data_IF_761013465914
#
_entry.id   IF_761013465914
#
_cell.length_a   1.000
_cell.length_b   1.000
_cell.length_c   1.000
_cell.angle_alpha   90.00
_cell.angle_beta   90.00
_cell.angle_gamma   90.00
#
_symmetry.space_group_name_H-M   'P 1'
#
loop_
_entity.id
_entity.type
_entity.pdbx_description
1 polymer ?
#
# COMPACT_ATOMS: atom_id res chain seq x y z
N UNK A 1 26.11 -41.38 -2.31
CA UNK A 1 26.14 -40.76 -2.24
C UNK A 1 25.44 -40.50 -1.68
N UNK A 2 25.00 -40.28 -1.40
CA UNK A 2 24.87 -38.98 -0.36
C UNK A 2 23.35 -38.84 -1.13
N UNK A 3 22.10 -39.39 -1.20
CA UNK A 3 21.12 -38.83 -1.64
C UNK A 3 20.39 -37.88 -0.22
N UNK A 4 21.05 -37.67 0.78
CA UNK A 4 21.06 -36.41 1.38
C UNK A 4 21.60 -35.54 1.23
N UNK A 5 22.53 -35.64 0.16
CA UNK A 5 23.12 -34.34 -0.17
C UNK A 5 22.33 -33.68 -1.19
N UNK A 6 21.28 -34.22 -1.54
CA UNK A 6 20.40 -33.83 -2.65
C UNK A 6 19.02 -33.30 -1.88
N UNK A 7 18.79 -34.28 -0.56
CA UNK A 7 18.34 -33.28 0.37
C UNK A 7 18.34 -31.59 0.52
N UNK A 8 19.37 -31.48 0.70
CA UNK A 8 20.42 -30.31 0.98
C UNK A 8 19.87 -29.25 0.12
N UNK A 9 20.78 -29.80 -1.44
CA UNK A 9 20.43 -28.85 -2.69
C UNK A 9 19.09 -28.55 -2.58
N UNK A 10 17.92 -29.50 -2.42
CA UNK A 10 16.82 -29.28 -2.79
C UNK A 10 16.19 -27.74 -2.14
N UNK A 11 16.21 -28.27 -0.61
CA UNK A 11 16.07 -27.26 0.64
C UNK A 11 16.20 -25.86 0.39
N UNK A 12 17.51 -25.66 -0.27
CA UNK A 12 18.30 -24.69 -0.67
C UNK A 12 17.20 -23.87 -1.65
N UNK A 13 17.25 -24.87 -2.69
CA UNK A 13 16.61 -24.18 -3.98
C UNK A 13 15.61 -23.78 -3.65
N UNK A 14 14.23 -24.30 -3.03
CA UNK A 14 13.17 -24.20 -2.18
C UNK A 14 13.33 -22.87 -1.38
N UNK A 15 14.52 -22.07 -0.75
CA UNK A 15 14.52 -21.86 0.19
C UNK A 15 14.56 -20.08 -0.99
N UNK A 16 15.39 -20.36 -1.93
CA UNK A 16 15.52 -19.68 -2.93
C UNK A 16 14.31 -18.98 -3.50
N UNK A 17 13.70 -19.97 -3.91
CA UNK A 17 12.53 -20.02 -4.69
C UNK A 17 11.46 -19.41 -4.42
N UNK A 18 11.28 -19.40 -2.86
CA UNK A 18 10.02 -18.72 -1.62
C UNK A 18 11.02 -17.58 -1.60
N UNK A 19 11.99 -16.93 -1.63
CA UNK A 19 12.38 -15.67 -1.25
C UNK A 19 12.25 -14.70 -3.03
N UNK A 20 12.37 -15.34 -3.30
CA UNK A 20 12.38 -14.77 -5.22
C UNK A 20 10.46 -14.76 -5.38
N UNK A 21 9.83 -15.27 -4.61
CA UNK A 21 8.39 -15.18 -4.82
C UNK A 21 8.15 -14.04 -4.55
N UNK A 22 8.39 -13.97 -2.94
CA UNK A 22 8.15 -12.94 -1.82
C UNK A 22 8.53 -11.78 -2.34
N UNK A 23 9.50 -11.58 -3.01
CA UNK A 23 10.49 -10.48 -3.80
C UNK A 23 9.73 -9.97 -5.11
N UNK A 24 9.11 -11.19 -5.87
CA UNK A 24 8.54 -10.46 -7.65
C UNK A 24 6.58 -9.99 -6.58
N UNK A 25 6.70 -10.54 -6.01
CA UNK A 25 4.83 -10.63 -5.80
C UNK A 25 4.80 -8.81 -5.88
N UNK A 26 5.64 -7.99 -5.26
CA UNK A 26 5.57 -6.50 -5.90
C UNK A 26 5.29 -6.22 -7.16
N UNK A 27 6.61 -6.78 -7.91
CA UNK A 27 7.01 -6.55 -9.16
C UNK A 27 5.68 -6.96 -10.26
N UNK A 28 5.14 -8.28 -9.95
CA UNK A 28 4.09 -8.78 -10.51
C UNK A 28 2.62 -7.73 -11.07
N UNK A 29 2.62 -7.24 -10.04
CA UNK A 29 1.69 -5.68 -10.42
C UNK A 29 2.29 -4.77 -11.71
N UNK A 30 3.59 -4.98 -11.81
CA UNK A 30 3.89 -4.13 -12.86
C UNK A 30 4.13 -4.73 -14.25
N UNK A 31 4.01 -6.19 -14.05
CA UNK A 31 4.33 -6.85 -15.31
C UNK A 31 2.97 -7.34 -15.52
N UNK A 32 1.86 -6.54 -15.55
CA UNK A 32 0.88 -7.00 -15.87
C UNK A 32 0.19 -8.11 -16.88
N UNK A 33 0.14 -8.52 -17.34
CA UNK A 33 -0.46 -9.52 -19.05
C UNK A 33 0.89 -8.65 -19.26
N UNK A 34 0.50 -8.93 -21.01
CA UNK A 34 1.60 -8.68 -22.02
C UNK A 34 0.90 -6.71 -22.08
N UNK A 35 0.46 -6.20 -21.24
CA UNK A 35 0.01 -4.97 -21.24
C UNK A 35 0.97 -3.68 -20.88
N UNK A 36 1.56 -4.93 -19.87
CA UNK A 36 2.51 -4.02 -18.62
C UNK A 36 2.25 -3.37 -18.71
N UNK A 37 0.80 -3.00 -18.12
CA UNK A 37 -0.33 -1.92 -17.15
C UNK A 37 -0.06 -1.78 -15.80
N UNK A 38 0.68 -1.03 -15.21
CA UNK A 38 0.97 -0.94 -13.49
C UNK A 38 -0.43 -0.21 -13.21
N UNK A 39 -1.29 -1.43 -12.70
CA UNK A 39 -2.66 -1.14 -11.88
C UNK A 39 -2.25 0.05 -10.52
N UNK A 40 -1.42 -0.28 -10.00
CA UNK A 40 -1.12 0.62 -8.69
C UNK A 40 -2.16 -0.02 -7.81
N UNK A 41 -2.27 0.75 -6.51
CA UNK A 41 -3.44 0.36 -5.68
C UNK A 41 -4.45 0.71 -6.19
N UNK A 42 -5.70 0.31 -5.35
CA UNK A 42 -7.34 0.82 -6.05
C UNK A 42 -7.19 1.98 -4.80
N UNK A 43 -8.33 2.78 -5.02
CA UNK A 43 -8.84 3.81 -3.81
C UNK A 43 -9.00 2.90 -2.49
N UNK A 44 -10.38 1.98 -2.64
CA UNK A 44 -10.40 1.40 -1.48
C UNK A 44 -8.72 0.39 -0.71
N UNK A 45 -8.02 0.17 -1.53
CA UNK A 45 -6.90 -0.75 -0.90
C UNK A 45 -6.16 0.69 0.01
N UNK A 46 -6.08 1.73 -0.69
CA UNK A 46 -5.56 2.84 -0.02
C UNK A 46 -6.68 3.62 1.31
N UNK A 47 -7.83 3.34 0.58
CA UNK A 47 -8.29 4.26 2.60
C UNK A 47 -8.32 2.96 3.10
N UNK A 48 -7.76 1.93 3.39
CA UNK A 48 -7.91 1.20 4.28
C UNK A 48 -6.26 1.17 4.47
N UNK A 49 -5.02 1.00 3.86
CA UNK A 49 -3.94 1.38 4.25
C UNK A 49 -3.77 2.40 5.41
N UNK A 50 -4.44 3.76 4.73
CA UNK A 50 -4.05 5.17 5.35
C UNK A 50 -5.09 4.73 6.58
N UNK A 51 -6.19 4.08 6.93
CA UNK A 51 -6.66 3.94 8.04
C UNK A 51 -5.62 3.38 8.97
N UNK A 52 -4.88 2.12 8.69
CA UNK A 52 -3.73 1.42 9.61
C UNK A 52 -2.68 2.22 9.62
N UNK A 53 -2.58 3.13 8.85
CA UNK A 53 -1.11 3.73 8.98
C UNK A 53 -1.52 5.03 10.10
N UNK A 54 -2.45 5.72 9.86
CA UNK A 54 -2.46 6.79 10.94
C UNK A 54 -2.87 6.01 12.40
N UNK A 55 -4.06 5.14 12.11
CA UNK A 55 -3.89 4.23 13.23
C UNK A 55 -2.42 3.95 14.42
N UNK A 56 -2.00 3.07 13.75
CA UNK A 56 -0.06 2.64 13.89
C UNK A 56 0.45 4.32 14.19
N UNK A 57 0.46 5.38 14.20
CA UNK A 57 0.98 6.44 14.41
C UNK A 57 0.38 7.31 15.10
N UNK A 58 -0.70 7.31 15.53
CA UNK A 58 -1.19 8.38 16.58
C UNK A 58 -2.18 7.69 17.72
N UNK A 59 -2.29 5.73 17.33
CA UNK A 59 -2.73 5.08 18.60
C UNK A 59 -4.38 5.42 18.51
N UNK A 60 -4.85 6.06 17.26
CA UNK A 60 -6.47 6.35 17.17
C UNK A 60 -7.17 6.35 15.79
N UNK A 61 -8.22 5.51 15.58
CA UNK A 61 -8.47 5.02 14.17
C UNK A 61 -9.62 5.82 13.95
N UNK A 62 -9.49 6.84 13.37
CA UNK A 62 -10.66 7.18 12.36
C UNK A 62 -11.80 6.66 11.81
N UNK A 63 -12.98 6.92 11.78
CA UNK A 63 -14.02 6.26 11.62
C UNK A 63 -14.81 6.26 10.15
N UNK A 64 -14.07 6.49 9.50
CA UNK A 64 -14.22 6.95 7.48
C UNK A 64 -12.74 7.27 6.92
N UNK A 65 -12.76 6.78 6.08
CA UNK A 65 -11.13 6.81 4.74
C UNK A 65 -12.29 7.24 3.70
N UNK A 66 -11.78 8.30 2.94
CA UNK A 66 -12.34 8.13 1.43
C UNK A 66 -11.28 8.84 0.68
N UNK A 67 -10.94 7.68 -0.46
CA UNK A 67 -9.88 8.09 -1.53
C UNK A 67 -10.27 8.23 -2.81
N UNK A 68 -9.84 9.28 -3.69
CA UNK A 68 -10.45 10.03 -4.88
C UNK A 68 -9.10 9.91 -5.90
N UNK A 69 -9.79 9.84 -6.85
CA UNK A 69 -8.14 10.69 -7.76
C UNK A 69 -8.76 12.09 -7.96
N UNK A 70 -7.06 12.52 -7.82
CA UNK A 70 -6.96 13.80 -8.03
C UNK A 70 -7.19 14.51 -9.71
N UNK A 71 -7.84 15.46 -9.16
CA UNK A 71 -8.01 16.21 -10.47
C UNK A 71 -7.77 16.61 -11.56
N UNK A 72 -6.12 16.77 -11.73
CA UNK A 72 -5.06 17.40 -11.95
C UNK A 72 -3.90 16.44 -12.29
N UNK A 73 -3.66 15.05 -11.57
CA UNK A 73 -2.91 14.25 -11.50
C UNK A 73 -3.81 12.86 -10.97
N UNK A 74 -4.15 12.31 -12.64
CA UNK A 74 -4.42 10.89 -12.16
C UNK A 74 -3.58 9.69 -11.42
N UNK A 75 -2.29 10.30 -11.39
CA UNK A 75 -1.68 9.46 -10.40
C UNK A 75 -1.81 9.78 -8.98
N UNK A 76 -2.37 10.49 -8.57
CA UNK A 76 -2.36 11.22 -7.30
C UNK A 76 -3.53 10.86 -6.73
N UNK A 77 -3.60 10.06 -5.54
CA UNK A 77 -5.33 9.92 -4.76
C UNK A 77 -5.08 10.91 -3.55
N UNK A 78 -6.27 11.56 -3.30
CA UNK A 78 -6.46 12.07 -2.20
C UNK A 78 -7.04 11.33 -1.26
N UNK A 79 -7.07 11.10 -0.03
CA UNK A 79 -7.28 10.33 0.94
C UNK A 79 -7.55 11.63 1.92
N UNK A 80 -9.27 10.96 2.32
CA UNK A 80 -9.74 12.31 3.45
C UNK A 80 -10.21 11.45 4.81
N UNK A 81 -9.87 11.68 5.35
CA UNK A 81 -9.85 10.97 7.37
C UNK A 81 -10.29 11.11 7.73
N UNK A 82 -11.85 10.83 8.47
CA UNK A 82 -12.74 11.50 8.72
C UNK A 82 -13.20 11.12 10.21
N UNK A 83 -13.73 11.81 10.94
CA UNK A 83 -14.82 11.08 12.10
C UNK A 83 -16.11 11.61 11.78
N UNK A 84 -17.34 11.45 11.76
CA UNK A 84 -18.58 11.91 12.13
C UNK A 84 -19.44 12.34 13.24
N UNK A 85 -19.28 13.86 13.60
CA UNK A 85 -19.92 14.37 15.16
C UNK A 85 -20.69 14.86 15.14
N UNK A 86 -21.96 14.41 15.32
CA UNK A 86 -23.42 15.29 15.84
C UNK A 86 -23.75 15.70 14.56
N UNK A 87 -23.61 14.74 13.45
CA UNK A 87 -24.39 14.34 11.92
C UNK A 87 -23.15 15.75 11.07
N UNK A 88 -21.67 16.05 11.77
CA UNK A 88 -20.65 17.04 11.02
C UNK A 88 -19.85 16.04 10.51
N UNK A 89 -18.97 16.33 9.61
CA UNK A 89 -17.78 15.73 8.96
C UNK A 89 -16.75 16.09 9.85
N UNK A 90 -15.90 15.37 10.30
CA UNK A 90 -14.77 16.39 11.12
C UNK A 90 -13.60 15.67 10.85
N UNK A 91 -12.88 16.44 9.93
CA UNK A 91 -11.54 16.24 9.28
C UNK A 91 -10.18 15.70 10.54
N UNK A 92 -9.96 14.36 10.34
CA UNK A 92 -8.83 14.06 10.92
C UNK A 92 -7.17 14.47 10.03
N UNK A 93 -7.66 13.83 8.78
CA UNK A 93 -6.03 14.10 8.29
C UNK A 93 -6.33 14.31 6.94
N UNK A 94 -5.54 14.44 5.50
CA UNK A 94 -5.94 14.16 4.23
C UNK A 94 -4.50 13.75 4.12
N UNK A 95 -4.52 12.95 3.30
CA UNK A 95 -3.51 12.58 2.59
C UNK A 95 -3.19 12.88 0.92
N UNK A 96 -2.52 12.91 0.04
CA UNK A 96 -1.85 12.83 -1.31
C UNK A 96 -1.12 12.02 -1.46
N UNK A 97 -0.95 10.72 -1.83
CA UNK A 97 -0.19 9.77 -2.34
C UNK A 97 -0.21 9.03 -3.74
N UNK A 98 1.13 8.94 -4.28
CA UNK A 98 0.86 8.09 -5.44
C UNK A 98 0.33 6.95 -5.77
N UNK A 99 -0.16 6.77 -6.59
CA UNK A 99 -1.20 5.04 -6.38
C UNK A 99 -0.49 3.99 -6.15
N UNK A 100 1.04 4.38 -6.77
CA UNK A 100 1.68 3.21 -7.25
C UNK A 100 2.79 2.98 -6.02
N UNK A 101 3.22 4.00 -5.33
CA UNK A 101 3.88 3.96 -4.29
C UNK A 101 3.35 3.92 -2.94
N UNK A 102 2.05 4.80 -2.74
CA UNK A 102 1.40 4.63 -1.68
C UNK A 102 2.06 5.78 -0.85
N UNK A 103 3.20 6.69 -1.56
CA UNK A 103 4.43 7.57 -0.68
C UNK A 103 3.42 9.29 -1.03
N UNK A 104 3.71 10.06 -0.05
CA UNK A 104 2.76 11.31 -0.37
C UNK A 104 3.29 11.96 0.62
N UNK A 105 2.50 13.17 1.02
CA UNK A 105 2.34 14.01 2.02
C UNK A 105 0.36 14.17 2.75
N UNK A 106 0.80 14.71 3.95
CA UNK A 106 -0.36 14.58 5.16
C UNK A 106 -0.70 15.69 4.98
N UNK A 107 -1.61 16.44 5.51
CA UNK A 107 -2.30 17.72 5.59
C UNK A 107 -1.01 19.12 5.89
N UNK A 108 -0.28 18.58 6.63
CA UNK A 108 1.06 19.51 6.92
C UNK A 108 2.00 19.71 6.25
N UNK A 109 1.98 19.03 4.52
CA UNK A 109 2.66 18.55 3.83
C UNK A 109 3.80 17.84 4.30
N UNK A 110 4.05 17.19 5.18
CA UNK A 110 4.83 16.07 6.00
C UNK A 110 4.80 14.71 4.99
N UNK A 111 6.05 14.11 4.86
CA UNK A 111 6.16 12.96 4.06
C UNK A 111 5.21 11.82 4.62
N UNK A 112 4.84 10.88 3.91
CA UNK A 112 4.28 10.07 4.50
C UNK A 112 4.57 8.78 3.74
N UNK A 113 4.76 7.61 4.50
CA UNK A 113 4.16 6.43 3.42
C UNK A 113 3.57 5.51 3.78
N UNK A 114 2.38 5.31 3.35
CA UNK A 114 1.21 4.09 4.04
C UNK A 114 1.61 2.79 3.33
N UNK A 115 2.99 2.29 3.31
CA UNK A 115 3.79 0.81 3.12
C UNK A 115 4.19 0.87 3.91
N UNK A 116 4.79 1.85 5.28
CA UNK A 116 5.43 1.88 6.04
C UNK A 116 4.76 0.81 7.78
#
# INVERSE_FOLDING_TARGET
MKWWTYAIVFILVLFAIFYIVKNKKIKIDVLDGDGMVYKGHSTSELEEMALIYYTKKYNYKPSHAEAFVDEKDENIINIHLYDIVDDHTATVDWYAVDKYTAEGTNILGEEIDLME
#
